data_IF_956175284089
#
_entry.id   IF_956175284089
#
_cell.length_a   1.000
_cell.length_b   1.000
_cell.length_c   1.000
_cell.angle_alpha   90.00
_cell.angle_beta   90.00
_cell.angle_gamma   90.00
#
_symmetry.space_group_name_H-M   'P 1'
#
loop_
_entity.id
_entity.type
_entity.pdbx_description
1 polymer ?
#
# COMPACT_ATOMS: atom_id res chain seq x y z
N UNK A 1 -14.19 -1.98 -3.91
CA UNK A 1 -13.27 -0.79 -4.26
C UNK A 1 -12.66 -0.76 -5.38
N UNK A 2 -12.88 -1.35 -6.95
CA UNK A 2 -12.13 -1.23 -7.71
C UNK A 2 -12.67 -0.73 -9.17
N UNK A 3 -14.28 0.20 -9.30
CA UNK A 3 -14.33 0.58 -10.56
C UNK A 3 -14.49 2.12 -9.97
N UNK A 4 -14.15 3.39 -9.31
CA UNK A 4 -14.38 4.80 -9.58
C UNK A 4 -14.10 5.53 -10.69
N UNK A 5 -15.58 5.83 -11.22
CA UNK A 5 -15.63 6.38 -12.25
C UNK A 5 -14.80 7.94 -12.34
N UNK A 6 -14.40 8.49 -13.31
CA UNK A 6 -13.48 9.35 -13.39
C UNK A 6 -14.04 10.35 -13.72
N UNK A 7 -14.20 11.10 -12.34
CA UNK A 7 -14.44 12.39 -12.24
C UNK A 7 -13.49 13.50 -13.14
N UNK A 8 -13.68 14.14 -13.89
CA UNK A 8 -12.59 14.84 -14.45
C UNK A 8 -12.25 16.41 -13.19
N UNK A 9 -11.02 16.41 -12.90
CA UNK A 9 -10.50 17.25 -11.69
C UNK A 9 -10.90 18.37 -11.77
N UNK A 10 -11.34 18.70 -13.28
CA UNK A 10 -11.47 20.54 -13.44
C UNK A 10 -12.63 20.81 -12.94
N UNK A 11 -13.41 20.05 -12.51
CA UNK A 11 -14.73 20.65 -11.62
C UNK A 11 -15.18 20.77 -9.96
N UNK A 12 -13.64 19.66 -9.05
CA UNK A 12 -13.78 19.55 -8.16
C UNK A 12 -12.95 20.93 -7.30
N UNK A 13 -13.89 21.29 -6.50
CA UNK A 13 -13.35 22.45 -5.52
C UNK A 13 -12.15 21.93 -4.91
N UNK A 14 -10.98 23.05 -5.08
CA UNK A 14 -9.80 22.30 -4.45
C UNK A 14 -9.58 22.09 -3.45
N UNK A 15 -10.95 22.56 -2.87
CA UNK A 15 -11.09 22.65 -0.85
C UNK A 15 -12.12 22.49 -0.94
N UNK A 16 -12.85 21.12 -0.37
CA UNK A 16 -14.43 20.83 -0.28
C UNK A 16 -15.02 20.99 0.88
N UNK A 17 -14.10 21.65 1.93
CA UNK A 17 -14.61 22.56 2.91
C UNK A 17 -13.27 22.06 4.27
N UNK A 18 -13.30 22.84 5.34
CA UNK A 18 -12.41 22.43 6.63
C UNK A 18 -12.33 21.17 7.02
N UNK A 19 -13.62 20.40 6.84
CA UNK A 19 -13.95 18.69 7.11
C UNK A 19 -12.77 17.91 6.33
N UNK A 20 -13.09 18.43 5.14
CA UNK A 20 -12.11 17.44 3.49
C UNK A 20 -10.47 17.61 3.86
N UNK A 21 -10.44 18.48 4.27
CA UNK A 21 -8.80 19.07 4.98
C UNK A 21 -8.41 18.26 6.19
N UNK A 22 -9.41 18.21 7.05
CA UNK A 22 -9.09 17.34 8.11
C UNK A 22 -8.85 16.22 8.15
N UNK A 23 -9.70 15.48 6.84
CA UNK A 23 -9.79 14.09 6.61
C UNK A 23 -8.39 13.49 5.48
N UNK A 24 -8.13 14.77 4.34
CA UNK A 24 -7.17 14.55 4.08
C UNK A 24 -5.98 14.76 4.66
N UNK A 25 -5.53 15.32 5.78
CA UNK A 25 -4.84 15.67 7.10
C UNK A 25 -4.41 14.50 7.80
N UNK A 26 -5.80 13.88 8.23
CA UNK A 26 -6.00 12.47 9.12
C UNK A 26 -5.13 11.07 8.38
N UNK A 27 -5.84 11.26 6.74
CA UNK A 27 -4.95 10.35 6.32
C UNK A 27 -3.27 10.47 6.15
N UNK A 28 -3.66 11.81 5.35
CA UNK A 28 -1.52 11.79 5.19
C UNK A 28 -0.90 11.55 7.09
N UNK A 29 -1.28 12.23 7.72
CA UNK A 29 -0.85 11.74 9.33
C UNK A 29 -1.00 9.90 9.72
N UNK A 30 -1.79 9.47 9.39
CA UNK A 30 -2.13 7.98 9.50
C UNK A 30 -0.71 7.24 8.60
N UNK A 31 -0.82 7.31 7.49
CA UNK A 31 0.04 6.77 6.63
C UNK A 31 1.84 7.43 7.58
N UNK A 32 2.11 8.59 8.24
CA UNK A 32 3.57 8.68 8.38
C UNK A 32 3.43 8.32 9.71
N UNK A 33 2.57 7.86 10.52
CA UNK A 33 2.72 7.08 12.04
C UNK A 33 3.42 5.83 12.21
N UNK A 34 3.74 5.63 11.08
CA UNK A 34 4.40 3.93 11.11
C UNK A 34 5.81 4.80 10.87
N UNK A 35 6.55 5.88 11.22
CA UNK A 35 7.84 6.71 10.83
C UNK A 35 7.99 6.47 12.86
N UNK A 36 7.55 6.57 13.60
CA UNK A 36 7.52 6.66 14.86
C UNK A 36 7.94 5.58 15.76
N UNK A 37 7.53 4.48 14.90
CA UNK A 37 7.68 3.02 15.71
C UNK A 37 8.95 2.62 15.82
N UNK A 38 9.86 3.31 14.28
CA UNK A 38 11.17 3.08 14.34
C UNK A 38 12.57 2.79 15.28
N UNK A 39 12.31 3.91 16.04
CA UNK A 39 13.39 4.10 17.14
C UNK A 39 13.08 3.25 18.54
N UNK A 40 11.63 3.12 18.89
CA UNK A 40 11.88 1.91 20.18
C UNK A 40 11.90 0.68 19.33
N UNK A 41 11.84 0.41 18.42
CA UNK A 41 11.68 -1.29 17.69
C UNK A 41 13.83 -0.89 17.46
N UNK A 42 14.69 -0.20 17.21
CA UNK A 42 15.71 -0.10 17.27
C UNK A 42 16.24 -0.06 18.56
N UNK A 43 15.87 0.09 19.78
CA UNK A 43 16.33 -0.15 20.98
C UNK A 43 15.66 -1.36 21.78
N UNK A 44 15.06 -2.15 21.04
CA UNK A 44 14.74 -3.12 21.11
C UNK A 44 15.66 -4.44 20.07
N UNK A 45 16.48 -4.69 19.59
CA UNK A 45 16.98 -5.32 18.53
C UNK A 45 18.60 -5.36 19.23
N UNK A 46 18.92 -6.70 19.09
CA UNK A 46 20.53 -6.80 19.49
C UNK A 46 21.34 -6.06 18.91
N UNK A 47 21.02 -5.63 17.37
CA UNK A 47 22.00 -5.06 16.57
C UNK A 47 21.37 -4.08 15.54
N UNK A 48 21.09 -2.64 16.40
CA UNK A 48 20.32 -1.75 15.55
C UNK A 48 20.81 -1.64 14.10
N UNK A 49 22.11 -1.51 14.11
CA UNK A 49 22.67 -1.23 12.57
C UNK A 49 22.58 -2.05 11.33
N UNK A 50 21.87 -3.30 11.85
CA UNK A 50 21.38 -4.25 11.11
C UNK A 50 19.45 -4.24 10.74
N UNK A 51 19.12 -3.00 10.72
CA UNK A 51 17.59 -2.34 10.76
C UNK A 51 17.53 -2.30 9.32
N UNK A 52 17.92 -1.13 9.13
CA UNK A 52 18.26 -0.73 7.55
C UNK A 52 19.18 -1.20 6.79
N UNK A 53 20.01 -2.00 6.91
CA UNK A 53 21.16 -2.71 5.94
C UNK A 53 20.52 -3.37 5.06
N UNK A 54 21.19 -4.09 4.02
CA UNK A 54 20.68 -4.97 3.04
C UNK A 54 20.06 -5.86 3.56
N UNK A 55 20.54 -6.64 4.42
CA UNK A 55 19.51 -7.55 5.12
C UNK A 55 18.66 -7.24 6.32
N UNK A 56 18.53 -6.17 6.55
CA UNK A 56 17.29 -5.30 6.84
C UNK A 56 16.00 -6.00 7.15
N UNK A 57 15.78 -5.99 8.60
CA UNK A 57 13.59 -6.67 8.64
C UNK A 57 13.08 -5.75 7.57
N UNK A 58 12.77 -4.15 7.38
CA UNK A 58 12.55 -3.46 6.29
C UNK A 58 12.75 -4.00 5.13
N UNK A 59 14.05 -4.06 4.49
CA UNK A 59 14.22 -4.50 3.03
C UNK A 59 13.35 -5.95 3.11
N UNK A 60 14.09 -6.98 3.70
CA UNK A 60 13.46 -8.27 3.62
C UNK A 60 12.01 -8.52 3.28
N UNK A 61 11.05 -7.30 4.36
CA UNK A 61 9.84 -7.47 4.76
C UNK A 61 9.22 -6.83 3.35
N UNK A 62 9.50 -5.76 2.69
CA UNK A 62 9.28 -5.23 1.62
C UNK A 62 9.14 -6.17 0.04
N UNK A 63 10.69 -6.55 0.28
CA UNK A 63 10.97 -7.37 -1.07
C UNK A 63 10.01 -8.61 -0.50
N UNK A 64 9.36 -9.39 0.29
CA UNK A 64 8.56 -10.56 0.70
C UNK A 64 7.49 -9.87 0.08
N UNK A 65 6.47 -8.61 0.68
CA UNK A 65 5.18 -8.37 0.21
C UNK A 65 5.03 -8.11 -1.14
N UNK A 66 6.01 -7.92 -1.69
CA UNK A 66 6.40 -7.18 -3.19
C UNK A 66 6.55 -8.71 -3.94
N UNK A 67 6.85 -9.16 -3.32
CA UNK A 67 6.88 -11.01 -4.26
C UNK A 67 5.32 -11.25 -3.87
N UNK A 68 4.55 -11.60 -3.06
CA UNK A 68 3.74 -12.48 -2.63
C UNK A 68 2.89 -11.48 -3.39
N UNK A 69 2.88 -9.95 -3.87
CA UNK A 69 1.93 -9.30 -4.51
C UNK A 69 2.06 -9.73 -6.27
N UNK A 70 2.76 -9.27 -6.38
CA UNK A 70 3.70 -9.85 -8.03
C UNK A 70 2.73 -10.76 -8.00
N UNK A 71 2.90 -12.29 -7.07
CA UNK A 71 2.96 -13.63 -7.48
C UNK A 71 1.25 -13.82 -7.45
N UNK A 72 0.58 -13.01 -6.80
CA UNK A 72 -1.21 -13.22 -6.58
C UNK A 72 -1.48 -12.00 -7.88
N UNK A 73 -1.30 -10.95 -7.65
CA UNK A 73 -1.42 -10.39 -9.30
C UNK A 73 -1.59 -10.84 -10.42
N UNK A 74 -0.43 -11.59 -10.88
CA UNK A 74 0.24 -12.27 -11.92
C UNK A 74 -0.73 -13.48 -12.19
N UNK A 75 -0.87 -14.55 -10.94
CA UNK A 75 -1.85 -15.30 -11.30
C UNK A 75 -3.36 -15.50 -11.01
N UNK A 76 -3.56 -14.17 -10.52
CA UNK A 76 -5.42 -13.54 -10.30
C UNK A 76 -5.60 -13.41 -11.98
N UNK A 77 -4.48 -12.40 -12.50
CA UNK A 77 -4.57 -11.81 -13.72
C UNK A 77 -4.57 -12.40 -14.94
N UNK A 78 -3.50 -14.12 -14.63
CA UNK A 78 -4.17 -15.41 -15.65
C UNK A 78 -5.22 -16.29 -15.78
N UNK A 79 -5.50 -16.31 -14.53
CA UNK A 79 -7.15 -16.75 -14.02
C UNK A 79 -7.90 -15.83 -14.80
N UNK A 80 -8.16 -14.59 -14.50
CA UNK A 80 -8.86 -13.52 -15.66
C UNK A 80 -8.89 -13.43 -16.99
N UNK A 81 -7.67 -13.77 -17.79
CA UNK A 81 -7.29 -13.87 -19.20
C UNK A 81 -8.11 -14.44 -19.49
N UNK A 82 -9.14 -15.41 -19.07
CA UNK A 82 -9.20 -16.88 -20.12
C UNK A 82 -10.84 -16.81 -19.51
N UNK A 83 -11.72 -16.00 -20.62
CA UNK A 83 -12.93 -16.04 -20.32
C UNK A 83 -13.75 -17.07 -20.74
N UNK A 84 -12.94 -18.15 -21.19
CA UNK A 84 -13.95 -18.96 -22.15
C UNK A 84 -13.94 -20.73 -21.09
N UNK A 85 -13.87 -20.44 -19.64
CA UNK A 85 -14.33 -21.77 -18.79
C UNK A 85 -15.80 -21.45 -18.35
N UNK A 86 -16.50 -20.49 -18.67
CA UNK A 86 -18.09 -21.01 -18.04
C UNK A 86 -18.81 -20.64 -19.55
N UNK A 87 -18.62 -21.58 -20.31
CA UNK A 87 -19.64 -22.14 -21.41
C UNK A 87 -19.62 -23.22 -21.85
N UNK A 88 -19.71 -23.81 -20.57
CA UNK A 88 -20.15 -25.42 -20.74
C UNK A 88 -21.70 -25.39 -20.72
N UNK A 89 -22.57 -25.94 -21.68
CA UNK A 89 -24.26 -25.73 -21.45
C UNK A 89 -25.11 -24.16 -21.34
#
# INVERSE_FOLDING_TARGET
>A
MLFMEHVPMSYLPAVTSIEGVTLAAGSVIYAYSAQGVVLPLENKMRKPNDMLGFFGVISISVSFISAVYVTTDNFFRRLKANPNIHGVH
#
